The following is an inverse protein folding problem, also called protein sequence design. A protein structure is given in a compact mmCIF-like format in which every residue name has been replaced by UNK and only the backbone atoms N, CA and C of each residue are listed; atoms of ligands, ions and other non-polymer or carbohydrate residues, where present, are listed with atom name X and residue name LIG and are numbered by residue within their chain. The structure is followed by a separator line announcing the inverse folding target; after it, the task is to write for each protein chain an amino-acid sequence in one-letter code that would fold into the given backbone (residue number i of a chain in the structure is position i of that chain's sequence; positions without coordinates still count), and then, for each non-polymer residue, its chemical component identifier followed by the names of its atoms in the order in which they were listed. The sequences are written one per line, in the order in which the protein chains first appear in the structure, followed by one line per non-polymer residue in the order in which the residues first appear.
data_IF_626677287798
#
_entry.id   IF_626677287798
#
_cell.length_a   1.000
_cell.length_b   1.000
_cell.length_c   1.000
_cell.angle_alpha   90.00
_cell.angle_beta   90.00
_cell.angle_gamma   90.00
#
_symmetry.space_group_name_H-M   'P 1'
#
loop_
_entity.id
_entity.type
_entity.pdbx_description
1 polymer ?
#
# COMPACT_ATOMS: atom_id res chain seq x y z
N UNK A 1 24.88 21.23 -14.65
CA UNK A 1 24.92 21.33 -13.40
C UNK A 1 24.19 20.06 -12.39
N UNK A 2 22.99 19.63 -12.63
CA UNK A 2 22.11 19.00 -11.89
C UNK A 2 22.75 17.62 -11.84
N UNK A 3 23.04 16.98 -12.86
CA UNK A 3 23.70 15.40 -13.39
C UNK A 3 24.58 14.88 -11.84
N UNK A 4 25.38 16.09 -11.37
CA UNK A 4 26.33 15.66 -10.75
C UNK A 4 25.91 16.47 -9.25
N UNK A 5 25.24 16.44 -8.61
CA UNK A 5 24.50 16.48 -7.61
C UNK A 5 24.27 15.31 -7.23
N UNK A 6 23.70 14.75 -7.96
CA UNK A 6 23.28 12.88 -7.69
C UNK A 6 24.48 12.23 -7.13
N UNK A 7 25.78 13.02 -6.99
CA UNK A 7 27.13 11.91 -6.89
C UNK A 7 27.41 11.88 -5.71
N UNK A 8 26.88 12.98 -4.77
CA UNK A 8 27.00 13.12 -3.21
C UNK A 8 26.30 12.68 -2.19
N UNK A 9 25.50 12.46 -2.00
CA UNK A 9 24.95 11.10 -1.42
C UNK A 9 23.98 11.96 -0.26
N UNK A 10 23.58 13.47 -1.14
CA UNK A 10 22.66 14.73 -0.30
C UNK A 10 21.52 14.52 -1.25
N UNK A 11 20.57 13.76 -1.25
CA UNK A 11 19.58 13.58 -1.86
C UNK A 11 18.29 14.47 -1.31
N UNK A 12 18.69 14.99 -0.32
CA UNK A 12 17.67 15.90 0.32
C UNK A 12 18.27 17.19 -0.44
N UNK A 13 19.63 17.60 -0.62
CA UNK A 13 19.96 18.90 -1.32
C UNK A 13 19.70 18.77 -2.86
N UNK A 14 19.16 18.04 -3.09
CA UNK A 14 19.06 17.41 -4.65
C UNK A 14 17.47 17.98 -5.14
N UNK A 15 16.62 17.20 -3.99
CA UNK A 15 15.58 17.92 -3.46
C UNK A 15 15.30 19.31 -3.46
N UNK A 16 15.76 19.70 -2.83
CA UNK A 16 15.58 21.43 -2.79
C UNK A 16 16.37 22.22 -3.59
N UNK A 17 17.21 21.25 -4.49
CA UNK A 17 17.40 21.71 -5.67
C UNK A 17 16.56 21.97 -7.04
N UNK A 18 15.66 20.99 -6.75
CA UNK A 18 14.64 20.55 -7.50
C UNK A 18 13.50 21.06 -7.27
N UNK A 19 12.83 21.72 -5.97
CA UNK A 19 11.91 22.62 -6.05
C UNK A 19 11.97 23.95 -6.24
N UNK A 20 13.33 24.42 -6.60
CA UNK A 20 13.92 25.49 -6.53
C UNK A 20 13.53 25.56 -8.45
N UNK A 21 13.67 24.90 -9.36
CA UNK A 21 13.70 24.53 -10.48
C UNK A 21 12.38 24.84 -10.86
N UNK A 22 10.95 24.24 -10.13
CA UNK A 22 9.81 23.94 -10.01
C UNK A 22 9.08 25.08 -9.80
N UNK A 23 9.63 25.83 -8.77
CA UNK A 23 9.34 27.03 -8.22
C UNK A 23 9.42 28.31 -9.69
N UNK A 24 10.89 28.21 -10.17
CA UNK A 24 10.69 28.88 -11.11
C UNK A 24 10.07 28.46 -12.39
N UNK A 25 10.61 27.36 -12.68
CA UNK A 25 9.21 26.69 -14.39
C UNK A 25 9.09 25.62 -13.69
N UNK A 26 7.69 25.37 -13.04
CA UNK A 26 6.76 23.74 -13.41
C UNK A 26 6.56 22.94 -13.86
N UNK A 27 7.03 23.08 -15.61
CA UNK A 27 6.96 22.62 -16.80
C UNK A 27 8.40 21.70 -17.12
N UNK A 28 9.20 22.04 -16.07
CA UNK A 28 10.53 21.00 -16.51
C UNK A 28 10.47 19.70 -16.34
N UNK A 29 10.17 18.77 -16.94
CA UNK A 29 9.99 17.15 -16.80
C UNK A 29 10.98 16.87 -16.31
N UNK A 30 12.91 17.18 -16.14
CA UNK A 30 13.71 16.53 -15.76
C UNK A 30 14.11 16.83 -14.32
N UNK A 31 13.33 18.24 -13.76
CA UNK A 31 13.41 18.42 -12.66
C UNK A 31 12.33 17.54 -11.66
N UNK A 32 11.27 17.34 -12.18
CA UNK A 32 9.92 16.20 -12.03
C UNK A 32 10.80 14.98 -11.91
N UNK A 33 11.73 14.34 -13.05
CA UNK A 33 12.09 13.02 -13.16
C UNK A 33 13.47 13.08 -12.07
N UNK A 34 14.30 14.36 -11.89
CA UNK A 34 15.07 14.41 -10.92
C UNK A 34 14.83 14.50 -9.51
N UNK A 35 13.52 15.20 -9.05
CA UNK A 35 13.09 14.64 -7.64
C UNK A 35 12.07 13.66 -7.45
N UNK A 36 11.51 12.90 -8.47
CA UNK A 36 11.24 11.80 -8.02
C UNK A 36 12.37 10.80 -7.76
N UNK A 37 13.68 10.62 -8.52
CA UNK A 37 14.60 9.78 -8.36
C UNK A 37 15.16 10.05 -6.67
N UNK A 38 15.01 11.68 -6.40
CA UNK A 38 16.07 11.89 -5.58
C UNK A 38 15.41 11.24 -4.57
N UNK A 39 13.25 11.41 -3.97
CA UNK A 39 12.72 11.22 -3.09
C UNK A 39 12.43 9.47 -3.05
N UNK A 40 12.91 8.84 -3.98
CA UNK A 40 13.00 7.38 -4.27
C UNK A 40 14.11 6.66 -3.09
N UNK A 41 15.20 7.48 -3.52
CA UNK A 41 16.37 7.12 -2.61
C UNK A 41 16.69 7.40 -1.03
N UNK A 42 15.50 8.44 -0.71
CA UNK A 42 15.69 8.71 0.90
C UNK A 42 14.24 7.92 1.32
N UNK A 43 13.57 6.94 0.10
CA UNK A 43 12.37 6.41 0.74
C UNK A 43 13.30 5.37 1.99
N UNK A 44 12.85 4.97 3.08
CA UNK A 44 12.95 4.18 3.87
C UNK A 44 11.53 3.12 3.96
N UNK A 45 11.77 1.88 5.33
CA UNK A 45 10.49 1.42 5.48
C UNK A 45 9.76 2.02 6.99
N UNK A 46 10.76 3.10 7.39
CA UNK A 46 10.73 4.36 8.52
C UNK A 46 10.38 5.22 7.99
N UNK A 47 10.15 5.57 6.65
CA UNK A 47 9.44 7.03 6.09
C UNK A 47 9.26 6.91 4.54
N UNK A 48 8.36 5.53 4.18
CA UNK A 48 7.84 5.28 3.11
C UNK A 48 7.26 6.38 2.34
N UNK A 49 8.07 6.95 0.53
CA UNK A 49 7.58 8.08 0.40
C UNK A 49 7.35 7.84 -1.11
N UNK A 50 6.59 6.46 -1.52
CA UNK A 50 6.54 5.77 -2.50
C UNK A 50 5.18 6.70 -3.44
N UNK A 51 4.03 7.08 -2.20
CA UNK A 51 3.61 8.07 -3.36
C UNK A 51 3.70 9.46 -3.50
N UNK A 52 4.55 9.83 -2.82
CA UNK A 52 5.64 11.20 -3.54
C UNK A 52 6.21 11.17 -4.91
N UNK A 53 6.76 9.60 -4.83
CA UNK A 53 7.78 9.13 -6.16
C UNK A 53 7.19 9.54 -6.85
N UNK A 54 5.58 8.40 -6.90
CA UNK A 54 4.89 8.19 -7.81
C UNK A 54 3.96 9.55 -8.48
N UNK A 55 3.74 10.74 -7.96
CA UNK A 55 3.13 11.81 -8.05
C UNK A 55 4.55 12.68 -8.61
N UNK A 56 6.05 12.95 -8.04
CA UNK A 56 6.89 13.27 -8.99
C UNK A 56 6.73 12.73 -10.75
N UNK A 57 6.98 11.50 -10.66
CA UNK A 57 6.57 10.45 -11.96
C UNK A 57 5.58 11.01 -12.86
N UNK A 58 4.60 10.98 -12.29
CA UNK A 58 3.23 11.48 -12.87
C UNK A 58 3.61 12.91 -13.59
N UNK A 59 3.70 14.05 -13.12
CA UNK A 59 4.89 14.99 -13.32
C UNK A 59 5.52 14.96 -14.58
N UNK A 60 6.68 14.34 -14.13
CA UNK A 60 7.53 14.01 -15.67
C UNK A 60 6.86 13.79 -16.95
N UNK A 61 6.28 12.99 -16.72
CA UNK A 61 5.12 12.21 -17.84
C UNK A 61 4.56 13.25 -18.56
N UNK A 62 3.62 14.15 -17.92
CA UNK A 62 2.93 14.72 -17.65
C UNK A 62 3.28 15.84 -18.47
N UNK A 63 4.56 16.82 -18.17
CA UNK A 63 5.59 17.84 -18.65
C UNK A 63 6.63 17.52 -20.01
N UNK A 64 6.48 16.18 -20.52
CA UNK A 64 7.43 15.86 -21.19
C UNK A 64 6.56 16.03 -22.54
N UNK A 65 7.43 16.11 -23.67
CA UNK A 65 7.33 16.15 -25.11
C UNK A 65 6.58 14.74 -25.42
N UNK A 66 5.63 14.17 -26.27
CA UNK A 66 4.16 13.58 -25.98
C UNK A 66 5.00 12.80 -26.83
N UNK A 67 6.77 12.57 -27.53
CA UNK A 67 7.62 11.69 -28.48
C UNK A 67 8.50 10.45 -26.97
N UNK A 68 8.65 11.75 -26.38
CA UNK A 68 9.27 11.29 -24.82
C UNK A 68 8.39 10.53 -23.56
N UNK A 69 7.45 10.97 -23.53
CA UNK A 69 6.41 10.24 -22.57
C UNK A 69 6.25 8.72 -22.23
N UNK A 70 6.11 7.87 -23.31
CA UNK A 70 6.27 6.51 -23.18
C UNK A 70 7.83 5.77 -22.72
N UNK A 71 8.74 6.46 -22.68
CA UNK A 71 9.92 6.25 -22.19
C UNK A 71 9.99 6.60 -20.89
N UNK A 72 9.63 7.64 -20.73
CA UNK A 72 9.38 8.05 -19.16
C UNK A 72 8.66 7.44 -18.40
N UNK A 73 7.68 7.19 -19.01
CA UNK A 73 6.27 5.89 -18.46
C UNK A 73 6.77 4.86 -17.99
N UNK A 74 7.81 4.28 -18.99
CA UNK A 74 8.47 2.85 -18.82
C UNK A 74 9.14 2.57 -17.66
N UNK A 75 10.38 3.48 -17.77
CA UNK A 75 11.67 4.03 -16.97
C UNK A 75 11.00 3.99 -15.86
N UNK A 76 10.03 4.82 -15.18
CA UNK A 76 9.25 5.36 -14.19
C UNK A 76 8.36 4.04 -13.70
N UNK A 77 8.10 3.54 -14.03
CA UNK A 77 7.49 2.40 -13.80
C UNK A 77 8.69 1.55 -13.22
N UNK A 78 9.35 0.77 -14.18
CA UNK A 78 10.33 0.21 -13.69
C UNK A 78 10.99 0.94 -12.23
N UNK A 79 11.15 1.61 -12.16
CA UNK A 79 11.48 2.19 -10.56
C UNK A 79 10.89 2.47 -9.79
N UNK A 80 9.73 3.08 -9.80
CA UNK A 80 8.77 2.34 -8.74
C UNK A 80 8.01 1.19 -8.00
N UNK A 81 8.31 0.11 -9.16
CA UNK A 81 8.50 -1.16 -9.03
C UNK A 81 9.47 -1.63 -8.24
N UNK A 82 10.73 -0.99 -8.78
CA UNK A 82 12.02 -1.65 -7.93
C UNK A 82 11.46 -1.05 -6.43
N UNK A 83 11.90 0.22 -6.39
CA UNK A 83 10.90 0.67 -4.99
C UNK A 83 10.66 -0.29 -3.96
N UNK A 84 8.74 -0.37 -4.88
CA UNK A 84 8.00 -0.94 -4.08
C UNK A 84 8.98 -2.51 -3.48
N UNK A 85 9.37 -3.34 -4.35
CA UNK A 85 9.68 -4.36 -4.13
C UNK A 85 10.47 -4.43 -2.53
N UNK A 86 11.46 -3.55 -2.73
CA UNK A 86 12.99 -3.39 -2.22
C UNK A 86 11.93 -3.04 -0.58
N UNK A 87 10.95 -1.85 -0.48
CA UNK A 87 10.73 -1.35 0.68
C UNK A 87 9.85 -3.14 1.43
N UNK A 88 9.05 -3.98 0.33
CA UNK A 88 8.17 -5.27 0.83
C UNK A 88 9.32 -5.89 0.96
N UNK A 89 10.32 -5.88 0.73
CA UNK A 89 11.51 -6.81 0.99
C UNK A 89 12.01 -6.82 1.82
N UNK A 90 12.47 -5.63 2.69
CA UNK A 90 12.95 -5.31 3.83
C UNK A 90 11.82 -5.18 5.18
N UNK A 91 10.58 -4.79 4.91
CA UNK A 91 9.16 -5.40 5.77
C UNK A 91 9.54 -6.79 6.11
N UNK A 92 9.22 -7.41 5.12
CA UNK A 92 9.33 -8.83 5.38
C UNK A 92 10.55 -9.72 5.99
N UNK A 93 11.46 -9.04 5.84
CA UNK A 93 12.54 -9.60 6.91
C UNK A 93 12.51 -8.89 7.92
N UNK A 94 12.24 -7.27 8.41
CA UNK A 94 12.16 -7.02 9.63
C UNK A 94 11.09 -7.38 10.65
N UNK A 95 9.62 -7.87 10.07
CA UNK A 95 9.20 -8.79 10.50
C UNK A 95 9.48 -10.63 10.61
N UNK A 96 10.40 -10.93 9.92
CA UNK A 96 11.38 -12.41 10.09
C UNK A 96 11.69 -12.27 10.74
N UNK A 97 12.40 -11.38 11.68
CA UNK A 97 13.33 -11.18 12.33
C UNK A 97 13.19 -10.68 13.82
N UNK A 98 11.51 -9.68 13.66
CA UNK A 98 11.05 -9.19 15.08
C UNK A 98 9.96 -9.96 15.49
N UNK A 99 9.58 -11.58 14.90
CA UNK A 99 8.45 -11.88 15.13
C UNK A 99 7.25 -12.19 16.59
N UNK A 100 8.82 -11.71 17.27
CA UNK A 100 8.09 -11.74 18.69
C UNK A 100 8.01 -10.07 19.31
N UNK A 101 8.12 -9.05 18.03
CA UNK A 101 7.51 -7.82 18.76
C UNK A 101 6.61 -7.41 18.21
N UNK A 102 5.55 -6.93 19.19
CA UNK A 102 4.48 -6.42 19.09
C UNK A 102 4.39 -5.47 17.97
N UNK A 103 3.97 -5.56 17.24
CA UNK A 103 3.32 -4.40 15.34
C UNK A 103 4.64 -5.12 14.31
N UNK A 104 5.49 -6.06 14.44
CA UNK A 104 6.50 -5.73 13.20
C UNK A 104 5.52 -6.45 12.21
N UNK A 105 4.39 -7.17 12.59
CA UNK A 105 3.41 -7.41 11.16
C UNK A 105 3.08 -6.44 10.68
N UNK A 106 2.17 -5.17 11.68
CA UNK A 106 1.56 -4.33 10.88
C UNK A 106 2.15 -3.51 10.10
N UNK A 107 3.74 -3.30 10.59
CA UNK A 107 4.95 -2.55 9.13
C UNK A 107 4.61 -3.65 8.11
N UNK A 108 4.79 -4.72 8.02
CA UNK A 108 4.59 -5.27 7.22
C UNK A 108 3.63 -5.27 6.06
N UNK A 109 2.36 -5.31 6.90
CA UNK A 109 1.03 -5.04 6.15
C UNK A 109 1.47 -3.57 5.61
N UNK A 110 1.61 -2.69 6.43
CA UNK A 110 1.14 -1.07 6.10
C UNK A 110 1.93 -1.23 5.22
N UNK A 111 3.44 -1.45 4.80
CA UNK A 111 4.07 -1.11 3.94
C UNK A 111 3.75 -2.71 2.75
N UNK A 112 2.95 -3.36 2.43
CA UNK A 112 2.30 -3.85 1.64
C UNK A 112 1.74 -3.37 1.09
N UNK A 113 0.80 -2.36 1.95
CA UNK A 113 -0.38 -1.84 1.62
C UNK A 113 -0.32 -0.43 0.49
N UNK A 114 0.54 0.18 0.78
CA UNK A 114 1.47 1.60 0.31
C UNK A 114 1.92 1.05 -1.14
N UNK A 115 2.70 -0.03 -0.93
CA UNK A 115 3.06 -0.46 -2.07
C UNK A 115 1.96 -0.32 -3.27
N UNK A 116 0.83 -1.79 -2.71
CA UNK A 116 0.03 -1.58 -3.75
C UNK A 116 -0.80 -0.44 -4.07
N UNK A 117 -0.84 0.12 -3.85
CA UNK A 117 -1.50 1.77 -4.08
C UNK A 117 -0.44 2.74 -4.63
N UNK A 118 0.72 2.73 -4.74
CA UNK A 118 1.64 3.34 -5.57
C UNK A 118 1.88 2.40 -7.25
N UNK A 119 1.57 1.04 -6.88
CA UNK A 119 1.95 0.47 -8.05
C UNK A 119 0.84 0.71 -8.90
N UNK A 120 -0.39 0.28 -8.36
CA UNK A 120 -1.85 0.60 -8.98
C UNK A 120 -1.98 2.43 -9.60
N UNK A 121 -1.03 2.86 -9.13
CA UNK A 121 -0.97 4.36 -10.34
C UNK A 121 -0.18 3.86 -11.44
N UNK A 122 0.66 3.09 -12.09
CA UNK A 122 1.60 2.73 -13.08
C UNK A 122 0.36 2.59 -13.96
N UNK A 123 -0.96 1.44 -13.87
CA UNK A 123 -1.97 1.72 -14.61
C UNK A 123 -2.44 2.85 -15.75
N UNK A 124 -2.18 4.31 -15.24
CA UNK A 124 -2.71 5.39 -15.51
C UNK A 124 -1.99 6.01 -16.74
N UNK A 125 -0.56 5.37 -16.83
CA UNK A 125 0.56 5.56 -17.59
C UNK A 125 1.03 4.42 -18.17
N UNK A 126 1.33 3.46 -18.04
CA UNK A 126 1.72 2.61 -18.53
C UNK A 126 0.54 1.17 -18.16
N UNK A 127 -0.57 0.91 -18.56
CA UNK A 127 -1.60 0.03 -18.69
C UNK A 127 -1.26 -1.17 -19.16
N UNK A 128 -1.04 -2.25 -18.71
CA UNK A 128 -1.04 -3.58 -18.58
C UNK A 128 0.42 -4.10 -18.22
N UNK A 129 1.08 -2.78 -17.43
CA UNK A 129 2.84 -2.92 -17.27
C UNK A 129 2.50 -4.38 -16.12
N UNK A 130 2.71 -5.58 -16.96
CA UNK A 130 3.01 -6.82 -15.73
C UNK A 130 4.03 -6.71 -14.74
N UNK A 131 5.42 -6.28 -14.23
CA UNK A 131 5.58 -5.85 -13.76
C UNK A 131 5.29 -5.82 -12.14
N UNK A 132 4.67 -4.88 -12.46
CA UNK A 132 3.44 -3.90 -11.51
C UNK A 132 2.84 -5.16 -10.49
N UNK A 133 1.91 -5.52 -11.88
CA UNK A 133 0.75 -6.53 -11.45
C UNK A 133 1.35 -7.88 -10.50
N UNK A 134 2.46 -8.23 -11.04
CA UNK A 134 3.29 -9.40 -10.47
C UNK A 134 3.17 -9.41 -9.07
N UNK A 135 4.07 -7.66 -8.88
CA UNK A 135 4.87 -7.86 -7.15
C UNK A 135 2.88 -7.46 -6.57
N UNK A 136 2.15 -6.91 -6.92
CA UNK A 136 0.64 -6.78 -6.32
C UNK A 136 0.16 -8.18 -6.15
N UNK A 137 0.18 -9.13 -6.85
CA UNK A 137 -0.04 -10.41 -6.58
C UNK A 137 0.74 -11.13 -5.39
N UNK A 138 1.89 -10.67 -5.48
CA UNK A 138 2.88 -11.51 -4.78
C UNK A 138 2.44 -11.12 -3.13
N UNK A 139 2.45 -9.54 -2.79
CA UNK A 139 1.92 -8.76 -1.70
C UNK A 139 0.54 -9.31 -1.43
N UNK A 140 -0.55 -9.41 -2.19
CA UNK A 140 -1.60 -9.96 -1.39
C UNK A 140 -1.66 -11.68 -1.16
N UNK A 141 -0.97 -12.01 -2.11
CA UNK A 141 -0.46 -13.66 -1.68
C UNK A 141 -0.14 -13.76 -0.34
N UNK A 142 1.31 -13.08 0.14
CA UNK A 142 1.71 -12.94 0.97
C UNK A 142 1.24 -12.92 2.51
N UNK A 143 0.33 -11.80 2.23
CA UNK A 143 -0.44 -11.20 3.39
C UNK A 143 -2.18 -12.07 3.87
N UNK A 144 -2.56 -12.58 2.62
CA UNK A 144 -3.25 -13.73 2.94
C UNK A 144 -3.06 -14.75 3.40
N UNK A 145 -2.16 -15.11 3.08
CA UNK A 145 -1.30 -16.25 3.49
C UNK A 145 -1.05 -16.34 5.03
N UNK A 146 -0.52 -15.39 5.21
CA UNK A 146 -0.18 -14.95 6.97
C UNK A 146 -1.02 -14.61 7.64
N UNK A 147 -2.21 -14.13 7.19
CA UNK A 147 -3.53 -13.58 7.82
C UNK A 147 -3.74 -12.36 8.05
N UNK A 148 -4.45 -11.60 7.52
CA UNK A 148 -5.00 -10.20 7.84
C UNK A 148 -6.39 -10.36 8.49
N UNK A 149 -6.93 -8.72 9.18
CA UNK A 149 -8.51 -8.75 9.34
C UNK A 149 -9.06 -9.26 8.53
N UNK A 150 -11.02 -9.63 8.70
CA UNK A 150 -11.40 -9.28 7.61
C UNK A 150 -11.37 -8.92 6.80
N UNK A 151 -11.47 -7.60 7.30
CA UNK A 151 -12.02 -6.26 5.91
C UNK A 151 -10.86 -6.36 5.00
N UNK A 152 -9.75 -6.49 5.52
CA UNK A 152 -8.58 -6.30 4.59
C UNK A 152 -8.18 -7.93 4.16
N UNK A 153 -8.70 -8.83 4.49
CA UNK A 153 -8.14 -10.18 3.79
C UNK A 153 -9.67 -9.91 2.49
N UNK A 154 -10.76 -9.43 2.68
CA UNK A 154 -11.46 -9.16 1.57
C UNK A 154 -11.25 -8.23 0.29
N UNK A 155 -10.04 -7.22 1.05
CA UNK A 155 -9.83 -6.39 0.31
C UNK A 155 -8.24 -6.77 -0.90
N UNK A 156 -7.44 -7.63 -0.21
CA UNK A 156 -6.43 -8.22 -0.77
C UNK A 156 -6.82 -9.53 -1.33
N UNK A 157 -8.29 -10.02 -1.46
CA UNK A 157 -8.55 -10.82 -2.14
C UNK A 157 -9.44 -10.60 -3.68
N UNK A 158 -10.05 -9.13 -3.27
CA UNK A 158 -11.29 -8.38 -4.60
C UNK A 158 -9.88 -8.06 -5.86
N UNK A 159 -8.42 -7.49 -4.73
CA UNK A 159 -7.11 -6.93 -5.81
C UNK A 159 -6.39 -7.65 -6.19
N UNK A 160 -6.64 -9.16 -5.61
CA UNK A 160 -5.64 -10.19 -6.04
C UNK A 160 -6.61 -10.80 -7.50
N UNK A 161 -7.70 -10.93 -7.32
CA UNK A 161 -8.81 -11.64 -8.27
C UNK A 161 -9.10 -10.71 -9.47
N UNK A 162 -8.63 -9.23 -9.79
CA UNK A 162 -8.85 -7.94 -10.35
C UNK A 162 -7.30 -8.26 -11.07
N UNK A 163 -6.35 -8.51 -10.30
CA UNK A 163 -5.05 -8.20 -11.08
C UNK A 163 -4.90 -9.43 -12.13
N UNK A 164 -5.31 -10.20 -11.20
CA UNK A 164 -4.59 -11.66 -11.82
C UNK A 164 -5.42 -11.59 -13.31
N UNK A 165 -6.96 -11.23 -13.18
CA UNK A 165 -7.62 -10.99 -14.38
C UNK A 165 -6.96 -10.22 -15.53
N UNK A 166 -6.34 -9.24 -14.97
CA UNK A 166 -5.80 -8.04 -15.73
C UNK A 166 -4.30 -8.77 -16.63
N UNK A 167 -4.01 -9.76 -15.85
CA UNK A 167 -2.81 -10.32 -16.17
C UNK A 167 -2.92 -11.26 -17.44
N UNK A 168 -4.53 -12.02 -16.93
CA UNK A 168 -4.62 -13.29 -18.15
C UNK A 168 -4.92 -12.77 -19.33
N UNK A 169 -5.47 -10.83 -19.42
CA UNK A 169 -5.69 -10.81 -20.56
C UNK A 169 -4.64 -10.70 -21.77
N UNK A 170 -3.45 -10.54 -20.98
CA UNK A 170 -2.36 -10.53 -21.79
C UNK A 170 -1.20 -12.00 -21.55
N UNK A 171 -1.49 -12.99 -20.96
CA UNK A 171 -1.39 -14.03 -20.65
C UNK A 171 -2.01 -14.93 -20.10
N UNK A 172 -3.05 -15.58 -21.00
CA UNK A 172 -4.20 -16.37 -20.54
C UNK A 172 -3.86 -17.52 -19.77
N UNK A 173 -2.50 -17.96 -19.91
CA UNK A 173 -2.00 -19.33 -19.14
C UNK A 173 -1.34 -18.80 -17.74
N UNK A 174 -1.29 -17.50 -17.55
CA UNK A 174 -0.99 -17.23 -16.53
C UNK A 174 -1.92 -17.71 -15.16
N UNK A 175 -0.86 -18.34 -14.01
CA UNK A 175 -1.16 -19.65 -12.83
C UNK A 175 -1.01 -18.06 -11.83
N UNK A 176 -2.14 -17.81 -10.75
CA UNK A 176 -1.24 -17.03 -9.99
C UNK A 176 -0.92 -17.64 -8.57
N UNK A 177 0.35 -17.58 -8.02
CA UNK A 177 0.43 -18.52 -6.68
C UNK A 177 -0.79 -18.84 -5.83
N UNK A 178 -0.46 -20.06 -5.44
CA UNK A 178 -1.22 -20.77 -4.36
C UNK A 178 -1.38 -20.05 -3.35
N UNK A 179 -2.77 -20.02 -2.78
CA UNK A 179 -3.29 -19.56 -1.71
C UNK A 179 -3.02 -20.96 -0.67
N UNK A 180 -2.53 -20.99 0.29
CA UNK A 180 -2.15 -21.75 1.46
C UNK A 180 -3.35 -22.05 1.98
N UNK A 181 -3.45 -23.13 2.41
CA UNK A 181 -5.21 -23.51 2.82
C UNK A 181 -5.12 -22.80 4.16
N UNK A 182 -6.19 -22.18 4.79
CA UNK A 182 -6.20 -20.81 5.66
C UNK A 182 -5.50 -21.09 7.14
N UNK A 183 -4.48 -20.21 7.30
CA UNK A 183 -3.70 -20.25 8.06
C UNK A 183 -3.86 -20.27 9.51
N UNK A 184 -3.75 -21.32 10.45
CA UNK A 184 -3.29 -21.08 11.49
C UNK A 184 -4.02 -19.52 12.22
N UNK A 185 -3.11 -18.82 11.68
CA UNK A 185 -2.94 -17.41 12.31
C UNK A 185 -4.66 -16.88 11.60
N UNK A 186 -4.55 -17.06 10.61
CA UNK A 186 -5.94 -16.97 10.04
C UNK A 186 -7.09 -17.08 10.75
N UNK A 187 -7.07 -18.20 10.78
CA UNK A 187 -8.26 -18.75 11.96
C UNK A 187 -8.40 -18.18 13.23
N UNK A 188 -7.00 -18.11 14.12
CA UNK A 188 -6.97 -17.10 15.03
C UNK A 188 -7.00 -15.36 15.05
N UNK A 189 -6.75 -14.69 14.24
CA UNK A 189 -7.18 -13.77 14.21
C UNK A 189 -9.22 -13.40 14.07
N UNK A 190 -9.50 -14.59 13.14
CA UNK A 190 -10.72 -14.50 12.80
C UNK A 190 -11.47 -14.68 14.34
N UNK A 191 -11.29 -15.74 15.42
CA UNK A 191 -11.75 -15.98 16.44
C UNK A 191 -11.67 -14.77 17.27
N UNK A 192 -10.46 -14.68 17.45
CA UNK A 192 -10.08 -13.14 18.33
C UNK A 192 -11.22 -11.96 18.00
N UNK A 193 -11.71 -11.74 16.74
CA UNK A 193 -12.31 -10.48 16.32
C UNK A 193 -13.71 -11.35 16.19
N UNK A 194 -14.56 -12.22 15.89
CA UNK A 194 -15.36 -12.81 16.14
C UNK A 194 -15.39 -12.76 18.10
N UNK A 195 -14.74 -13.13 18.78
CA UNK A 195 -15.22 -13.10 20.01
C UNK A 195 -14.86 -11.53 20.82
N UNK A 196 -14.66 -10.68 19.81
CA UNK A 196 -14.31 -8.99 20.05
C UNK A 196 -15.56 -8.94 19.38
N UNK A 197 -16.52 -8.85 18.68
CA UNK A 197 -17.52 -8.60 18.00
C UNK A 197 -18.51 -9.32 18.85
N UNK A 198 -18.50 -10.34 19.48
CA UNK A 198 -19.73 -11.03 20.73
C UNK A 198 -20.00 -10.51 21.72
N UNK A 199 -18.42 -9.93 22.52
CA UNK A 199 -18.33 -9.32 23.54
C UNK A 199 -19.09 -7.92 23.49
N UNK A 200 -18.79 -6.90 22.13
CA UNK A 200 -19.52 -5.79 21.47
C UNK A 200 -20.98 -5.66 21.51
N UNK A 201 -21.51 -6.79 21.12
CA UNK A 201 -22.86 -7.23 21.10
C UNK A 201 -23.42 -7.94 22.88
N UNK A 202 -22.83 -8.35 22.95
CA UNK A 202 -23.16 -8.31 24.83
C UNK A 202 -23.48 -7.21 25.76
N UNK A 203 -22.21 -6.56 25.44
CA UNK A 203 -22.45 -4.60 25.92
C UNK A 203 -23.13 -4.21 25.34
N UNK A 204 -23.78 -4.14 24.18
CA UNK A 204 -25.12 -3.78 23.78
C UNK A 204 -25.95 -3.91 23.89
N UNK A 205 -26.10 -5.08 24.28
CA UNK A 205 -27.87 -6.09 24.84
C UNK A 205 -28.07 -5.52 26.21
N UNK A 206 -26.66 -5.85 27.18
CA UNK A 206 -26.47 -5.51 28.55
C UNK A 206 -26.90 -4.01 29.06
N UNK A 207 -26.62 -2.88 27.80
CA UNK A 207 -27.25 -1.43 27.81
C UNK A 207 -28.89 -1.33 27.75
N UNK A 208 -29.28 -1.99 26.44
CA UNK A 208 -30.49 -2.10 26.51
C UNK A 208 -31.30 -2.29 27.46
N UNK A 209 -31.00 -3.62 27.65
CA UNK A 209 -31.75 -4.60 29.04
C UNK A 209 -31.54 -3.05 30.10
N UNK A 210 -30.81 -2.73 30.26
CA UNK A 210 -31.03 -1.35 31.45
C UNK A 210 -31.66 -0.18 31.39
N UNK A 211 -31.32 0.05 30.35
CA UNK A 211 -32.62 1.40 29.79
C UNK A 211 -33.97 1.04 29.74
N UNK A 212 -34.12 -0.26 29.11
CA UNK A 212 -35.85 -0.28 29.46
C UNK A 212 -36.24 -1.19 30.73
N UNK A 213 -35.67 -1.59 31.48
CA UNK A 213 -35.54 -1.82 32.47
C UNK A 213 -35.85 -0.64 33.20
N UNK A 214 -35.01 -0.01 33.37
CA UNK A 214 -35.56 1.60 33.72
C UNK A 214 -36.39 2.50 33.59
N UNK A 215 -36.96 2.48 32.51
CA UNK A 215 -37.87 2.83 32.22
C UNK A 215 -39.30 2.12 32.41
N UNK A 216 -39.56 0.74 32.91
CA UNK A 216 -40.49 0.19 32.90
C UNK A 216 -40.85 0.06 34.49
N UNK A 217 -39.26 0.72 35.22
CA UNK A 217 -39.38 0.66 36.58
C UNK A 217 -39.79 2.11 37.01
N UNK A 218 -39.39 3.45 36.15
CA UNK A 218 -39.97 4.59 35.96
C UNK A 218 -41.58 4.46 35.93
N UNK A 219 -42.12 3.67 35.10
CA UNK A 219 -43.26 3.94 34.69
C UNK A 219 -44.40 3.28 35.85
N UNK A 220 -43.81 2.05 36.38
CA UNK A 220 -44.29 1.86 37.54
C UNK A 220 -44.52 2.51 38.93
N UNK A 221 -43.35 2.84 38.87
CA UNK A 221 -42.97 4.53 40.10
C UNK A 221 -44.58 5.99 40.08
N UNK A 222 -44.52 6.07 38.90
CA UNK A 222 -45.79 7.04 38.05
C UNK A 222 -46.92 6.61 38.11
N UNK A 223 -47.49 5.39 38.36
CA UNK A 223 -48.99 4.61 38.41
C UNK A 223 -48.99 4.45 40.07
N UNK A 224 -48.39 4.35 40.81
CA UNK A 224 -48.54 4.05 42.59
C UNK A 224 -48.64 5.64 43.13
#
# INVERSE_FOLDING_TARGET
MARTAVEAGNDEEAIAYFNRVLEADPTVSEAWWGKGLAVARLSSLKNIRLRETAVAFGHAIGTAADDEKPGIASQAAAELTKLGSTIFTNAQLHWREFRTTDGAWSTCVNAGLEVIEALQTIQKWQPGYVPAQLEIVTICVTLLNQGVGPKLDAQCRETLDQTVADIQVQDPEYVPPALAAESAAAKEARAVEAKANSDAIGYVVLFIVLIVGGIITAMARAKG
#
